data_IF_965331806365
#
_entry.id   IF_965331806365
#
_cell.length_a   1.000
_cell.length_b   1.000
_cell.length_c   1.000
_cell.angle_alpha   90.00
_cell.angle_beta   90.00
_cell.angle_gamma   90.00
#
_symmetry.space_group_name_H-M   'P 1'
#
loop_
_entity.id
_entity.type
_entity.pdbx_description
1 polymer ?
#
# COMPACT_ATOMS: atom_id res chain seq x y z
N UNK A 1 11.54 -2.26 -14.52
CA UNK A 1 10.51 -3.02 -14.01
C UNK A 1 11.13 -2.30 -12.35
N UNK A 2 9.63 -1.95 -11.98
CA UNK A 2 9.93 -1.24 -10.68
C UNK A 2 9.05 -1.94 -9.45
N UNK A 3 9.35 -1.83 -8.23
CA UNK A 3 9.13 -2.71 -7.42
C UNK A 3 8.68 -1.66 -6.14
N UNK A 4 7.89 -1.54 -5.62
CA UNK A 4 7.47 -0.74 -4.67
C UNK A 4 6.56 -2.17 -3.04
N UNK A 5 6.67 -1.68 -2.03
CA UNK A 5 6.44 -2.34 -0.92
C UNK A 5 4.77 -1.50 -0.32
N UNK A 6 4.13 -2.93 -0.37
CA UNK A 6 2.90 -2.49 0.12
C UNK A 6 2.68 -2.82 1.40
N UNK A 7 2.59 -2.02 2.30
CA UNK A 7 1.78 -1.79 3.80
C UNK A 7 0.21 -2.51 3.76
N UNK A 8 0.05 -3.38 4.34
CA UNK A 8 -1.55 -4.07 3.79
C UNK A 8 -1.93 -3.88 5.65
N UNK A 9 -3.24 -3.77 5.71
CA UNK A 9 -4.08 -3.77 7.22
C UNK A 9 -5.40 -4.22 6.78
N UNK A 10 -6.23 -4.69 7.96
CA UNK A 10 -6.97 -4.97 7.85
C UNK A 10 -7.95 -4.40 8.56
N UNK A 11 -9.15 -3.47 7.94
CA UNK A 11 -10.20 -2.49 8.57
C UNK A 11 -11.00 -3.76 9.76
N UNK A 12 -11.21 -3.39 10.87
CA UNK A 12 -11.89 -4.18 11.67
C UNK A 12 -13.60 -4.13 11.45
N UNK A 13 -13.71 -2.71 11.31
CA UNK A 13 -15.39 -2.70 10.75
C UNK A 13 -16.01 -3.06 9.79
N UNK A 14 -14.87 -2.81 8.57
CA UNK A 14 -15.56 -3.51 7.05
C UNK A 14 -14.95 -4.71 7.11
N UNK A 15 -14.04 -5.11 7.62
CA UNK A 15 -13.72 -6.66 7.30
C UNK A 15 -12.29 -6.60 5.88
N UNK A 16 -12.44 -5.67 5.03
CA UNK A 16 -11.31 -5.12 4.05
C UNK A 16 -10.57 -5.28 4.97
N UNK A 17 -9.35 -5.60 3.84
CA UNK A 17 -7.91 -5.16 3.31
C UNK A 17 -7.85 -3.85 2.79
N UNK A 18 -6.69 -3.03 3.69
CA UNK A 18 -6.61 -2.07 2.91
C UNK A 18 -4.88 -1.71 2.79
N UNK A 19 -4.68 -1.06 1.75
CA UNK A 19 -2.96 -1.16 1.37
C UNK A 19 -2.67 -0.19 0.56
N UNK A 20 -1.39 0.74 0.76
CA UNK A 20 -0.81 1.90 0.53
C UNK A 20 0.47 1.77 0.60
N UNK A 21 1.22 1.99 -0.38
CA UNK A 21 2.98 2.21 -0.44
C UNK A 21 3.48 3.15 -0.11
N UNK A 22 4.48 2.81 1.05
CA UNK A 22 4.92 3.66 2.26
C UNK A 22 5.37 5.01 0.84
N UNK A 23 5.18 6.63 1.36
CA UNK A 23 5.80 7.68 0.88
C UNK A 23 5.47 8.13 -0.39
N UNK A 24 4.08 7.32 -0.74
CA UNK A 24 3.35 7.80 -2.07
C UNK A 24 2.25 8.22 -1.70
N UNK A 25 1.96 9.71 -1.52
CA UNK A 25 0.52 9.84 -1.48
C UNK A 25 -0.04 9.24 -2.60
N UNK A 26 -1.47 9.18 -2.74
CA UNK A 26 -2.46 8.58 -3.26
C UNK A 26 -2.35 7.06 -3.80
N UNK A 27 -1.05 6.30 -3.40
CA UNK A 27 -0.80 4.61 -3.92
C UNK A 27 -1.80 3.81 -2.47
N UNK A 28 -3.14 4.55 -3.07
CA UNK A 28 -2.84 3.29 -1.77
C UNK A 28 -4.70 2.34 -2.54
N UNK A 29 -5.22 1.39 -1.52
CA UNK A 29 -6.56 0.28 -2.65
C UNK A 29 -7.26 -0.27 -1.72
N UNK A 30 -8.20 -1.05 -1.68
CA UNK A 30 -8.27 -2.03 -0.49
C UNK A 30 -9.26 -2.92 -1.63
N UNK A 31 -9.52 -3.77 -0.63
CA UNK A 31 -9.98 -5.24 -1.75
C UNK A 31 -10.80 -6.32 -0.47
N UNK A 32 -11.58 -7.27 -0.53
CA UNK A 32 -12.04 -7.95 0.30
C UNK A 32 -11.61 -9.15 0.35
N UNK A 33 -10.55 -9.53 -0.44
CA UNK A 33 -9.42 -10.26 -0.59
C UNK A 33 -7.73 -9.61 -0.61
N UNK A 34 -6.67 -10.80 -0.15
CA UNK A 34 -5.33 -10.25 -0.34
C UNK A 34 -5.25 -9.84 -1.74
N UNK A 35 -5.53 -10.90 -3.02
CA UNK A 35 -5.17 -11.29 -4.36
C UNK A 35 -6.57 -9.59 -4.68
N UNK A 36 -7.10 -9.12 -4.21
CA UNK A 36 -7.71 -8.15 -5.08
C UNK A 36 -7.37 -6.95 -4.45
N UNK A 37 -6.75 -6.83 -2.83
CA UNK A 37 -6.11 -5.79 -2.80
C UNK A 37 -5.41 -5.66 -3.52
N UNK A 38 -4.26 -6.60 -3.85
CA UNK A 38 -2.79 -6.46 -4.36
C UNK A 38 -3.10 -6.09 -6.15
N UNK A 39 -4.27 -6.59 -6.96
CA UNK A 39 -4.33 -6.63 -8.24
C UNK A 39 -4.82 -4.48 -7.89
N UNK A 40 -5.94 -4.09 -7.21
CA UNK A 40 -6.07 -2.48 -7.00
C UNK A 40 -5.01 -1.80 -6.83
N UNK A 41 -4.00 -2.34 -6.45
CA UNK A 41 -2.98 -1.33 -5.63
C UNK A 41 -2.36 -1.42 -6.71
N UNK A 42 -2.41 -2.46 -8.19
CA UNK A 42 -1.16 -2.47 -8.74
C UNK A 42 -1.72 -1.29 -9.87
N UNK A 43 -3.31 -1.12 -10.03
CA UNK A 43 -4.04 -0.43 -10.91
C UNK A 43 -3.93 0.84 -10.38
N UNK A 44 -3.68 1.35 -9.14
CA UNK A 44 -3.47 2.89 -9.08
C UNK A 44 -2.22 3.07 -9.14
N UNK A 45 -1.03 2.50 -8.74
CA UNK A 45 -0.11 2.69 -9.16
C UNK A 45 0.65 2.90 -10.64
N UNK A 46 -0.26 1.66 -11.33
CA UNK A 46 -0.24 1.99 -13.31
C UNK A 46 -0.69 3.16 -13.53
N UNK A 47 -1.55 3.86 -12.92
CA UNK A 47 -2.23 4.75 -13.40
C UNK A 47 -1.21 6.21 -12.63
N UNK A 48 -1.08 6.35 -11.49
CA UNK A 48 -0.30 6.97 -11.07
C UNK A 48 0.83 7.53 -11.89
N UNK A 49 1.87 6.13 -12.04
CA UNK A 49 3.07 6.03 -13.17
C UNK A 49 3.06 6.89 -14.13
N UNK A 50 1.75 6.85 -14.70
CA UNK A 50 1.47 7.23 -16.12
C UNK A 50 1.98 8.72 -16.39
N UNK A 51 1.34 9.56 -14.73
CA UNK A 51 1.75 11.06 -15.10
C UNK A 51 2.83 11.35 -15.05
N UNK A 52 3.92 10.40 -13.63
CA UNK A 52 5.52 11.00 -13.51
C UNK A 52 6.19 9.90 -12.21
N UNK A 53 7.42 10.07 -12.65
CA UNK A 53 8.25 8.92 -11.88
C UNK A 53 7.78 9.67 -10.20
N UNK A 54 7.35 8.42 -9.18
CA UNK A 54 7.26 9.08 -8.20
C UNK A 54 8.76 10.02 -7.22
N UNK A 55 8.09 10.83 -6.36
CA UNK A 55 9.25 11.30 -5.60
C UNK A 55 8.88 10.36 -4.31
N UNK A 56 8.98 9.42 -3.65
CA UNK A 56 8.96 8.83 -2.36
C UNK A 56 9.18 9.87 -1.51
N UNK A 57 8.19 10.07 -0.63
CA UNK A 57 8.43 11.31 0.65
C UNK A 57 8.59 10.08 1.70
N UNK A 58 8.82 9.12 1.73
CA UNK A 58 9.40 8.01 2.87
C UNK A 58 10.03 6.92 2.08
N UNK A 59 10.70 6.07 3.03
CA UNK A 59 11.91 4.88 2.20
C UNK A 59 10.83 3.76 3.78
N UNK A 60 10.52 2.70 2.87
CA UNK A 60 10.08 1.64 3.73
C UNK A 60 11.09 0.81 3.95
N UNK A 61 11.35 1.04 5.70
CA UNK A 61 12.38 -0.11 6.30
C UNK A 61 11.75 -1.63 6.61
N UNK A 62 10.87 -1.43 7.52
CA UNK A 62 10.07 -2.88 7.75
C UNK A 62 8.82 -2.41 9.05
N UNK A 63 9.61 -3.35 9.96
CA UNK A 63 8.20 -2.98 10.93
C UNK A 63 8.80 -3.98 12.40
N UNK A 64 8.44 -3.08 13.27
CA UNK A 64 8.73 -3.34 14.87
C UNK A 64 7.80 -3.48 16.08
N UNK A 65 8.04 -4.72 16.80
CA UNK A 65 7.17 -5.16 17.39
C UNK A 65 7.55 -4.92 18.83
N UNK A 66 6.60 -4.07 19.43
CA UNK A 66 6.93 -3.48 20.86
C UNK A 66 5.58 -4.40 21.90
N UNK A 67 5.84 -4.70 22.97
CA UNK A 67 5.40 -4.92 24.45
C UNK A 67 4.50 -3.90 25.21
N UNK A 68 3.76 -3.44 25.57
CA UNK A 68 3.56 -2.09 26.73
C UNK A 68 2.62 -2.95 27.62
N UNK A 69 3.18 -2.40 29.07
CA UNK A 69 2.21 -3.26 29.66
C UNK A 69 0.84 -2.64 30.16
#
# INVERSE_FOLDING_TARGET
MRTFNVVVERDPDTGLYVGHVPGWPGAHSQGATLDELRQNVHEVAEMLLEDDEPKLEAEFIGVQIIQVA
#
